data_IF_898964150446
#
_entry.id   IF_898964150446
#
_cell.length_a   1.000
_cell.length_b   1.000
_cell.length_c   1.000
_cell.angle_alpha   90.00
_cell.angle_beta   90.00
_cell.angle_gamma   90.00
#
_symmetry.space_group_name_H-M   'P 1'
#
loop_
_entity.id
_entity.type
_entity.pdbx_description
1 polymer ?
#
# COMPACT_ATOMS: atom_id res chain seq x y z
N UNK A 1 0.96 -3.17 58.67
CA UNK A 1 0.09 -4.02 57.34
C UNK A 1 -0.32 -3.82 56.08
N UNK A 2 -1.30 -2.79 56.52
CA UNK A 2 -2.18 -1.84 55.71
C UNK A 2 -1.50 -1.07 54.41
N UNK A 3 -0.06 -0.44 54.98
CA UNK A 3 1.04 0.27 53.75
C UNK A 3 1.65 -0.25 52.92
N UNK A 4 1.74 -1.75 53.48
CA UNK A 4 2.64 -2.74 52.41
C UNK A 4 1.88 -2.92 51.31
N UNK A 5 0.60 -3.94 51.58
CA UNK A 5 -0.26 -3.94 50.47
C UNK A 5 -0.81 -2.60 49.66
N UNK A 6 -0.61 -1.24 49.86
CA UNK A 6 -0.96 -0.02 49.16
C UNK A 6 0.56 -0.15 48.13
N UNK A 7 1.57 -0.14 48.78
CA UNK A 7 2.67 -0.25 47.97
C UNK A 7 3.02 -1.11 46.73
N UNK A 8 2.07 -2.29 46.96
CA UNK A 8 2.63 -3.46 45.77
C UNK A 8 1.77 -3.00 44.95
N UNK A 9 0.34 -2.61 44.89
CA UNK A 9 -0.29 -2.37 44.64
C UNK A 9 -0.35 -1.04 43.55
N UNK A 10 0.45 -0.01 43.86
CA UNK A 10 0.98 0.99 42.80
C UNK A 10 2.17 0.56 42.16
N UNK A 11 2.97 -0.29 42.09
CA UNK A 11 4.27 -0.42 41.56
C UNK A 11 3.29 -1.50 40.82
N UNK A 12 2.85 -1.95 40.04
CA UNK A 12 2.02 -2.93 39.44
C UNK A 12 0.97 -1.84 38.32
N UNK A 13 0.55 -1.31 38.63
CA UNK A 13 0.06 -0.03 37.76
C UNK A 13 0.80 0.59 36.65
N UNK A 14 1.90 1.44 36.96
CA UNK A 14 3.38 1.51 35.86
C UNK A 14 3.24 1.00 34.50
N UNK A 15 3.91 -0.51 34.83
CA UNK A 15 4.58 -1.31 33.89
C UNK A 15 3.52 -1.75 32.77
N UNK A 16 1.98 -1.81 33.54
CA UNK A 16 0.41 -2.34 32.44
C UNK A 16 0.19 -1.37 31.48
N UNK A 17 0.54 0.26 32.06
CA UNK A 17 0.17 1.21 31.19
C UNK A 17 1.27 1.44 30.17
N UNK A 18 2.94 0.90 30.17
CA UNK A 18 3.85 1.19 29.60
C UNK A 18 3.82 -0.04 28.41
N UNK A 19 3.15 -0.95 28.96
CA UNK A 19 2.95 -2.58 28.16
C UNK A 19 2.08 -2.23 27.19
N UNK A 20 0.85 -1.81 27.67
CA UNK A 20 -0.72 -1.57 26.96
C UNK A 20 -0.23 -0.25 25.27
N UNK A 21 0.17 0.60 26.10
CA UNK A 21 0.81 1.87 25.22
C UNK A 21 2.08 0.89 24.26
N UNK A 22 2.67 -0.02 24.64
CA UNK A 22 3.89 -0.62 23.82
C UNK A 22 3.02 -1.12 22.73
N UNK A 23 2.28 -2.32 23.05
CA UNK A 23 1.15 -2.98 21.83
C UNK A 23 0.80 -2.35 21.05
N UNK A 24 0.13 -0.92 21.66
CA UNK A 24 -1.02 -0.04 20.51
C UNK A 24 0.51 0.35 19.27
N UNK A 25 1.44 1.06 20.39
CA UNK A 25 2.58 1.51 19.68
C UNK A 25 3.49 0.40 18.99
N UNK A 26 3.48 -0.48 19.33
CA UNK A 26 4.08 -1.84 19.01
C UNK A 26 3.95 -2.33 17.51
N UNK A 27 2.14 -2.20 17.53
CA UNK A 27 2.14 -2.36 16.27
C UNK A 27 1.69 -1.76 15.32
N UNK A 28 2.22 -0.23 15.68
CA UNK A 28 2.62 0.41 14.69
C UNK A 28 4.13 0.88 14.41
N UNK A 29 5.17 0.03 15.51
CA UNK A 29 6.35 0.48 15.22
C UNK A 29 7.14 -1.20 15.08
N UNK A 30 6.73 -2.53 14.60
CA UNK A 30 7.41 -3.10 13.87
C UNK A 30 7.62 -2.81 12.42
N UNK A 31 7.00 -2.01 12.17
CA UNK A 31 7.49 -1.32 10.61
C UNK A 31 9.12 -0.41 10.63
N UNK A 32 9.24 -0.32 12.16
CA UNK A 32 10.37 0.81 12.62
C UNK A 32 12.24 -0.29 12.70
N UNK A 33 11.88 -1.41 12.07
CA UNK A 33 13.34 -2.12 12.26
C UNK A 33 14.08 -1.91 11.38
N UNK A 34 13.90 -1.94 10.05
CA UNK A 34 14.31 -1.72 8.77
C UNK A 34 13.86 -0.48 7.98
N UNK A 35 14.81 0.57 8.03
CA UNK A 35 13.36 1.51 7.20
C UNK A 35 14.08 1.26 5.92
N UNK A 36 13.64 0.80 5.31
CA UNK A 36 13.51 1.16 3.52
C UNK A 36 12.14 1.84 3.97
N UNK A 37 12.22 3.06 3.07
CA UNK A 37 11.27 4.25 2.90
C UNK A 37 10.08 3.50 2.15
N UNK A 38 9.17 2.81 2.25
CA UNK A 38 7.92 2.50 1.47
C UNK A 38 7.37 3.16 0.79
N UNK A 39 7.14 3.44 -0.78
CA UNK A 39 6.70 4.13 -1.46
C UNK A 39 5.29 4.41 -1.30
N UNK A 40 4.38 5.13 -1.00
CA UNK A 40 3.05 5.38 -0.83
C UNK A 40 2.57 4.94 -2.00
N UNK A 41 1.37 4.09 -2.21
CA UNK A 41 0.52 3.40 -3.41
C UNK A 41 -0.93 3.69 -3.00
N UNK A 42 -1.86 4.36 -3.92
CA UNK A 42 -3.25 4.14 -4.43
C UNK A 42 -3.55 3.22 -5.12
N UNK A 43 -4.34 2.22 -4.29
CA UNK A 43 -5.48 1.54 -5.31
C UNK A 43 -6.71 1.93 -5.90
N UNK A 44 -6.62 2.18 -6.98
CA UNK A 44 -8.11 2.23 -7.68
C UNK A 44 -8.19 1.40 -8.39
N UNK A 45 -9.87 1.04 -7.65
CA UNK A 45 -10.65 -0.03 -7.92
C UNK A 45 -10.56 -0.36 -6.58
N UNK A 46 -12.17 -0.86 -5.80
CA UNK A 46 -12.48 -1.77 -4.95
C UNK A 46 -13.14 -3.45 -5.14
N UNK A 47 -12.49 -3.54 -6.55
CA UNK A 47 -13.10 -4.94 -6.73
C UNK A 47 -11.92 -6.50 -6.41
N UNK A 48 -12.74 -7.33 -6.33
CA UNK A 48 -11.90 -8.31 -5.56
C UNK A 48 -10.69 -8.64 -6.06
N UNK A 49 -9.94 -8.08 -7.37
CA UNK A 49 -8.40 -8.06 -7.30
C UNK A 49 -7.73 -6.92 -6.50
N UNK A 50 -8.83 -5.57 -6.70
CA UNK A 50 -8.00 -4.30 -5.97
C UNK A 50 -7.77 -4.84 -3.92
N UNK A 51 -8.97 -5.58 -3.99
CA UNK A 51 -9.06 -6.26 -2.55
C UNK A 51 -7.24 -7.43 -2.53
N UNK A 52 -7.24 -7.91 -3.16
CA UNK A 52 -6.14 -8.88 -3.09
C UNK A 52 -4.96 -8.13 -3.39
N UNK A 53 -4.68 -6.89 -4.24
CA UNK A 53 -3.23 -6.16 -4.34
C UNK A 53 -2.79 -5.80 -2.93
N UNK A 54 -4.08 -5.23 -2.22
CA UNK A 54 -4.08 -4.39 -0.84
C UNK A 54 -3.93 -5.35 0.39
N UNK A 55 -4.38 -6.67 0.12
CA UNK A 55 -3.45 -7.76 0.87
C UNK A 55 -1.99 -7.86 0.95
N UNK A 56 -2.33 -8.49 -0.48
CA UNK A 56 -0.89 -8.86 -0.66
C UNK A 56 0.55 -7.27 -0.38
N UNK A 57 -0.03 -6.30 -0.65
CA UNK A 57 0.94 -4.98 -0.06
C UNK A 57 0.92 -5.13 1.23
N UNK A 58 0.13 -5.40 1.77
CA UNK A 58 0.49 -5.05 3.43
C UNK A 58 1.10 -6.62 3.80
N UNK A 59 0.90 -7.84 3.36
CA UNK A 59 1.21 -9.24 4.08
C UNK A 59 2.47 -9.09 3.50
N UNK A 60 3.31 -8.48 2.24
CA UNK A 60 4.42 -8.62 2.30
C UNK A 60 5.57 -7.50 2.51
N UNK A 61 6.17 -7.98 3.73
CA UNK A 61 7.29 -6.44 4.35
C UNK A 61 8.58 -6.31 3.60
N UNK A 62 8.73 -7.28 2.28
CA UNK A 62 9.70 -6.97 1.34
C UNK A 62 9.21 -6.47 0.88
N UNK A 63 8.05 -5.86 0.17
CA UNK A 63 7.67 -5.39 -1.05
C UNK A 63 7.58 -3.73 -0.45
N UNK A 64 8.31 -2.70 -1.59
CA UNK A 64 8.58 -1.43 -1.58
C UNK A 64 7.31 -0.53 -1.55
N UNK A 65 6.17 -1.20 -1.44
CA UNK A 65 5.15 -0.15 -1.22
C UNK A 65 4.39 -0.83 -0.50
N UNK A 66 3.27 0.44 0.11
CA UNK A 66 2.76 0.29 1.13
C UNK A 66 1.26 1.33 0.76
N UNK A 67 0.37 0.65 1.04
CA UNK A 67 -1.17 0.79 0.64
C UNK A 67 -1.75 1.77 1.45
N UNK A 68 -1.83 3.42 1.14
CA UNK A 68 -2.01 4.17 1.82
C UNK A 68 -3.87 4.02 1.62
N UNK A 69 -4.42 3.63 0.67
CA UNK A 69 -5.57 3.92 0.69
C UNK A 69 -6.38 3.19 -0.56
N UNK A 70 -7.70 3.16 -0.42
CA UNK A 70 -8.65 2.71 -1.93
C UNK A 70 -9.26 4.05 -2.32
N UNK A 71 -9.13 4.00 -4.25
CA UNK A 71 -10.29 4.50 -4.58
C UNK A 71 -10.79 3.77 -5.33
N UNK A 72 -12.17 4.38 -5.45
CA UNK A 72 -13.59 3.90 -6.09
C UNK A 72 -13.98 4.91 -7.15
N UNK A 73 -14.46 4.24 -8.37
CA UNK A 73 -15.07 5.02 -9.46
C UNK A 73 -16.36 5.88 -8.68
N UNK A 74 -17.09 5.24 -7.84
CA UNK A 74 -18.32 5.75 -7.56
C UNK A 74 -18.33 6.04 -5.95
N UNK A 75 -18.88 7.19 -5.83
CA UNK A 75 -18.60 7.50 -3.90
C UNK A 75 -19.42 6.62 -3.21
N UNK A 76 -20.06 5.58 -3.43
CA UNK A 76 -20.97 4.64 -2.91
C UNK A 76 -20.45 3.78 -1.91
N UNK A 77 -19.07 3.57 -2.09
CA UNK A 77 -17.76 2.84 -1.40
C UNK A 77 -16.72 3.67 -0.25
N UNK A 78 -16.81 5.03 -0.47
CA UNK A 78 -15.95 6.12 0.48
C UNK A 78 -16.45 5.51 1.95
N UNK A 79 -15.27 5.54 2.46
CA UNK A 79 -14.89 5.23 4.04
C UNK A 79 -15.56 4.05 4.82
N UNK A 80 -15.49 2.85 3.42
CA UNK A 80 -15.24 1.52 3.80
C UNK A 80 -13.75 0.95 4.33
N UNK A 81 -14.20 0.41 5.10
CA UNK A 81 -12.85 -0.48 5.26
C UNK A 81 -12.02 -2.21 4.35
N UNK A 82 -12.10 -1.53 3.73
CA UNK A 82 -11.32 -3.13 3.03
C UNK A 82 -9.78 -3.53 3.35
N UNK A 83 -9.98 -4.91 4.20
CA UNK A 83 -8.81 -5.50 4.88
C UNK A 83 -7.78 -4.61 5.50
N UNK A 84 -8.65 -3.73 6.11
CA UNK A 84 -8.00 -2.57 7.02
C UNK A 84 -7.20 -1.16 6.62
N UNK A 85 -7.13 -1.56 4.96
CA UNK A 85 -7.00 0.10 4.62
C UNK A 85 -8.68 0.81 4.21
N UNK A 86 -8.46 1.99 4.25
CA UNK A 86 -10.01 3.19 4.26
C UNK A 86 -9.92 3.09 2.68
N UNK A 87 -11.50 3.14 2.02
CA UNK A 87 -11.53 3.73 1.11
C UNK A 87 -11.52 5.02 1.28
N UNK A 88 -10.65 5.84 0.83
CA UNK A 88 -10.56 7.41 0.81
C UNK A 88 -11.41 8.51 0.17
N UNK A 89 -11.61 8.08 -1.26
CA UNK A 89 -12.57 8.72 -2.30
C UNK A 89 -12.96 8.02 -3.10
N UNK A 90 -13.44 8.89 -3.95
CA UNK A 90 -14.16 8.60 -5.83
C UNK A 90 -12.54 9.40 -6.16
N UNK A 91 -12.59 9.06 -7.61
CA UNK A 91 -11.33 8.86 -8.74
C UNK A 91 -11.83 10.78 -8.67
N UNK A 92 -12.66 11.23 -8.44
CA UNK A 92 -13.00 12.41 -8.37
C UNK A 92 -12.02 13.54 -7.50
N UNK A 93 -11.74 12.85 -6.41
CA UNK A 93 -10.91 13.68 -5.21
C UNK A 93 -9.60 12.65 -4.97
N UNK A 94 -9.22 12.11 -6.01
CA UNK A 94 -7.75 11.79 -6.40
C UNK A 94 -6.71 12.41 -6.60
N UNK A 95 -6.81 13.90 -6.98
CA UNK A 95 -5.67 14.63 -7.06
C UNK A 95 -5.94 15.58 -5.96
N UNK A 96 -6.82 15.45 -5.23
CA UNK A 96 -6.58 15.71 -3.77
C UNK A 96 -5.95 14.91 -2.93
N UNK A 97 -6.20 13.81 -2.48
CA UNK A 97 -5.72 12.69 -2.34
C UNK A 97 -4.19 12.66 -2.28
N UNK A 98 -4.30 12.27 -3.60
CA UNK A 98 -2.64 12.01 -4.35
C UNK A 98 -1.70 13.55 -3.24
N UNK A 99 -1.94 14.57 -3.09
CA UNK A 99 -1.53 15.54 -2.22
C UNK A 99 -1.48 15.54 -1.16
N UNK A 100 -2.76 15.25 -0.65
CA UNK A 100 -2.69 15.46 0.99
C UNK A 100 -2.33 14.16 1.79
N UNK A 101 -2.02 12.56 0.62
CA UNK A 101 -1.49 11.54 1.58
C UNK A 101 0.13 11.42 0.92
N UNK A 102 0.67 12.18 0.12
CA UNK A 102 1.96 11.98 -0.28
C UNK A 102 2.14 10.55 -1.37
N UNK A 103 1.22 10.28 -2.02
CA UNK A 103 1.27 9.06 -2.86
C UNK A 103 1.87 9.44 -3.98
N UNK A 104 3.13 8.25 -4.00
CA UNK A 104 4.30 8.33 -5.08
C UNK A 104 3.69 7.31 -6.27
N UNK A 105 2.99 6.00 -6.11
CA UNK A 105 2.11 5.28 -6.83
C UNK A 105 1.49 4.99 -6.85
N UNK A 106 0.70 5.00 -8.25
CA UNK A 106 -0.81 4.87 -8.15
C UNK A 106 -1.07 3.09 -8.96
N UNK A 107 -2.29 2.21 -8.58
CA UNK A 107 -2.02 0.53 -8.91
C UNK A 107 -3.64 0.77 -9.19
N UNK A 108 -3.73 0.44 -10.49
CA UNK A 108 -5.05 0.37 -10.99
C UNK A 108 -5.42 -1.32 -11.08
N UNK A 109 -6.50 -1.72 -10.40
CA UNK A 109 -6.87 -3.23 -10.60
C UNK A 109 -7.81 -2.75 -11.68
N UNK A 110 -7.70 -3.29 -12.71
CA UNK A 110 -8.41 -3.25 -14.09
C UNK A 110 -9.51 -4.55 -14.41
N UNK A 111 -9.91 -5.10 -13.32
CA UNK A 111 -10.67 -6.29 -13.42
C UNK A 111 -12.05 -6.11 -14.18
N UNK A 112 -12.84 -4.65 -12.94
CA UNK A 112 -14.25 -4.38 -13.43
C UNK A 112 -14.11 -2.65 -14.40
N UNK A 113 -12.69 -2.23 -14.43
CA UNK A 113 -12.86 -0.76 -15.43
C UNK A 113 -12.60 -0.74 -16.85
N UNK A 114 -12.85 -0.28 -17.29
CA UNK A 114 -12.84 -0.25 -18.84
C UNK A 114 -11.11 0.55 -18.52
N UNK A 115 -10.44 -0.05 -19.91
CA UNK A 115 -9.01 0.60 -20.15
C UNK A 115 -9.05 2.11 -20.71
N UNK A 116 -9.83 2.63 -21.42
CA UNK A 116 -10.52 3.90 -21.31
C UNK A 116 -10.42 5.00 -20.51
N UNK A 117 -10.99 4.49 -19.42
CA UNK A 117 -11.18 5.36 -18.37
C UNK A 117 -10.08 5.27 -17.04
N UNK A 118 -9.07 4.26 -17.49
CA UNK A 118 -7.67 4.06 -16.67
C UNK A 118 -6.58 4.73 -17.78
N UNK A 119 -6.79 5.23 -18.95
CA UNK A 119 -5.98 5.79 -19.88
C UNK A 119 -6.43 7.35 -19.47
N UNK A 120 -7.43 7.85 -19.66
CA UNK A 120 -8.40 9.22 -19.04
C UNK A 120 -7.59 9.77 -17.97
N UNK A 121 -7.54 8.88 -16.49
CA UNK A 121 -7.29 8.89 -15.34
C UNK A 121 -5.24 9.37 -15.46
N UNK A 122 -4.78 8.34 -16.07
CA UNK A 122 -2.91 8.98 -16.18
C UNK A 122 -3.69 9.99 -16.82
N UNK A 123 -3.81 10.37 -17.90
CA UNK A 123 -3.86 11.77 -18.50
C UNK A 123 -4.36 12.98 -17.80
N UNK A 124 -5.49 13.28 -16.96
CA UNK A 124 -5.48 13.67 -15.64
C UNK A 124 -4.31 13.87 -15.05
N UNK A 125 -3.45 12.71 -14.92
CA UNK A 125 -2.26 13.34 -13.48
C UNK A 125 -1.14 13.14 -14.19
N UNK A 126 -1.28 13.01 -15.34
CA UNK A 126 0.36 12.83 -15.71
C UNK A 126 1.20 14.32 -15.67
N UNK A 127 0.62 15.58 -15.19
CA UNK A 127 1.40 16.92 -14.93
C UNK A 127 2.05 16.39 -13.72
N UNK A 128 1.89 15.45 -13.03
CA UNK A 128 1.97 14.92 -11.65
C UNK A 128 3.65 13.88 -11.53
N UNK A 129 4.62 14.14 -9.97
CA UNK A 129 5.37 13.29 -10.22
C UNK A 129 5.24 11.89 -9.80
N UNK A 130 4.13 10.77 -10.58
CA UNK A 130 3.02 9.46 -10.08
C UNK A 130 4.11 8.06 -10.74
N UNK A 131 4.24 7.36 -10.27
CA UNK A 131 4.22 6.24 -10.85
C UNK A 131 3.22 5.18 -11.36
N UNK A 132 2.60 4.54 -11.91
CA UNK A 132 1.49 3.87 -12.54
C UNK A 132 1.68 2.50 -13.12
N UNK A 133 0.85 2.05 -12.02
CA UNK A 133 1.29 0.33 -12.01
C UNK A 133 0.05 -0.04 -12.45
N UNK A 134 -0.45 -0.75 -14.21
CA UNK A 134 -1.60 -1.42 -13.78
C UNK A 134 -1.70 -3.15 -13.31
N UNK A 135 -3.01 -3.68 -13.02
CA UNK A 135 -2.93 -4.87 -12.64
C UNK A 135 -3.71 -5.49 -13.52
N UNK A 136 -3.85 -6.49 -14.25
CA UNK A 136 -5.09 -7.10 -14.81
C UNK A 136 -5.23 -8.41 -14.23
N UNK A 137 -6.81 -8.16 -14.43
CA UNK A 137 -7.89 -9.71 -13.78
C UNK A 137 -6.80 -10.51 -14.50
N UNK A 138 -6.19 -11.43 -13.96
CA UNK A 138 -5.80 -13.08 -14.53
C UNK A 138 -6.71 -13.96 -14.70
N UNK A 139 -7.37 -14.55 -15.66
CA UNK A 139 -8.05 -15.46 -16.05
C UNK A 139 -7.53 -16.76 -16.02
N UNK A 140 -8.51 -17.52 -14.85
CA UNK A 140 -8.50 -18.67 -13.87
C UNK A 140 -6.77 -19.51 -14.27
N UNK A 141 -6.05 -19.59 -13.12
CA UNK A 141 -5.04 -20.35 -12.94
C UNK A 141 -3.78 -20.16 -11.66
N UNK A 142 -4.32 -20.51 -10.55
CA UNK A 142 -3.85 -20.00 -9.25
C UNK A 142 -2.48 -20.12 -8.74
N UNK A 143 -1.47 -20.02 -9.62
CA UNK A 143 0.05 -20.13 -9.49
C UNK A 143 0.84 -18.68 -10.03
N UNK A 144 -0.04 -17.10 -9.63
CA UNK A 144 0.38 -16.33 -10.82
C UNK A 144 1.47 -15.12 -9.76
N UNK A 145 1.06 -15.72 -8.00
CA UNK A 145 2.04 -14.78 -7.36
C UNK A 145 3.89 -15.83 -7.52
N UNK A 146 4.14 -16.37 -8.14
CA UNK A 146 5.00 -17.12 -8.26
C UNK A 146 5.91 -16.61 -9.99
N UNK A 147 4.90 -16.60 -10.56
CA UNK A 147 5.47 -16.04 -12.00
C UNK A 147 6.04 -14.91 -12.02
N UNK A 148 5.17 -13.78 -11.54
CA UNK A 148 5.34 -12.05 -11.07
C UNK A 148 6.62 -12.22 -10.56
N UNK A 149 6.83 -12.85 -9.23
CA UNK A 149 8.15 -13.00 -8.25
C UNK A 149 9.27 -13.57 -9.38
N UNK A 150 9.11 -14.46 -10.18
CA UNK A 150 10.18 -15.67 -10.83
C UNK A 150 11.05 -14.93 -11.98
N UNK A 151 10.19 -13.49 -12.62
CA UNK A 151 10.41 -12.62 -13.39
C UNK A 151 11.23 -11.90 -13.13
N UNK A 152 11.09 -11.09 -11.97
CA UNK A 152 11.44 -10.07 -10.76
C UNK A 152 13.06 -10.67 -10.91
N UNK A 153 12.97 -11.58 -10.11
CA UNK A 153 14.24 -12.31 -9.43
C UNK A 153 15.50 -12.79 -10.90
N UNK A 154 14.88 -12.99 -11.82
CA UNK A 154 15.60 -12.88 -13.35
C UNK A 154 16.15 -11.29 -13.78
N UNK A 155 15.17 -10.42 -13.54
CA UNK A 155 16.15 -8.71 -14.32
C UNK A 155 16.96 -8.28 -13.01
N UNK A 156 16.59 -8.69 -12.03
CA UNK A 156 17.44 -8.03 -10.85
C UNK A 156 19.04 -8.65 -10.44
N UNK A 157 19.24 -9.76 -11.69
CA UNK A 157 20.52 -10.27 -11.66
C UNK A 157 21.57 -9.83 -12.90
N UNK A 158 20.95 -8.69 -13.62
CA UNK A 158 22.20 -8.33 -14.79
C UNK A 158 22.29 -6.72 -14.44
N UNK A 159 23.34 -6.82 -13.84
CA UNK A 159 24.32 -4.82 -13.18
C UNK A 159 23.80 -4.55 -15.11
N UNK A 160 23.71 -3.10 -15.13
CA UNK A 160 23.81 -2.42 -16.02
C UNK A 160 24.83 -1.70 -16.49
N UNK A 161 25.25 -1.93 -17.67
CA UNK A 161 26.40 -0.86 -18.86
C UNK A 161 26.05 -0.31 -19.59
N UNK A 162 25.77 0.75 -19.26
CA UNK A 162 25.61 1.81 -20.46
C UNK A 162 26.45 2.25 -21.39
N UNK A 163 26.93 2.66 -22.77
CA UNK A 163 27.39 3.68 -22.98
C UNK A 163 27.27 2.95 -24.72
N UNK A 164 26.58 3.87 -25.59
CA UNK A 164 26.42 5.09 -26.21
C UNK A 164 27.19 5.55 -27.13
N UNK A 165 26.87 6.15 -28.30
CA UNK A 165 27.28 6.32 -29.94
C UNK A 165 26.57 5.94 -30.51
N UNK A 166 26.55 6.56 -31.75
CA UNK A 166 26.10 7.58 -32.23
C UNK A 166 25.86 7.16 -33.63
N UNK A 167 24.38 8.11 -34.19
CA UNK A 167 24.38 8.20 -35.62
C UNK A 167 25.51 8.09 -36.70
N UNK A 168 25.15 7.41 -37.70
CA UNK A 168 26.09 7.47 -39.46
C UNK A 168 26.59 6.24 -39.38
#
# INVERSE_FOLDING_TARGET
FVVLWFCSLMALSMPAWRILFRDLVIKRKSRAGRSFVKRRALIVGTDALGEQIGKQMQRSDTMELEPVGFVDFDEAGVGRIIEGIPVLGSTKELDRLIETEDVQELVFSTGEIPYERVIELIQSLQNRRLDFKVIPVQDHHGDAELTFLRLELSSLSRPPRHKGKASV
#
